data_IF_119948347228
#
_entry.id   IF_119948347228
#
_cell.length_a   1.000
_cell.length_b   1.000
_cell.length_c   1.000
_cell.angle_alpha   90.00
_cell.angle_beta   90.00
_cell.angle_gamma   90.00
#
_symmetry.space_group_name_H-M   'P 1'
#
loop_
_entity.id
_entity.type
_entity.pdbx_description
1 polymer ?
#
# COMPACT_ATOMS: atom_id res chain seq x y z
N UNK A 1 32.94 -24.90 -57.89
CA UNK A 1 32.32 -26.86 -57.28
C UNK A 1 30.78 -26.06 -56.40
N UNK A 2 29.54 -25.57 -56.77
CA UNK A 2 28.55 -24.91 -56.54
C UNK A 2 27.25 -26.28 -56.39
N UNK A 3 28.18 -27.79 -56.62
CA UNK A 3 26.69 -29.15 -56.47
C UNK A 3 26.31 -28.66 -54.88
N UNK A 4 24.96 -28.60 -54.77
CA UNK A 4 24.18 -28.46 -53.38
C UNK A 4 24.07 -27.13 -52.63
N UNK A 5 24.30 -26.02 -53.27
CA UNK A 5 23.92 -24.85 -52.64
C UNK A 5 22.67 -23.80 -53.81
N UNK A 6 21.46 -23.39 -52.63
CA UNK A 6 20.78 -22.59 -53.68
C UNK A 6 21.17 -21.05 -53.45
N UNK A 7 20.76 -20.64 -54.53
CA UNK A 7 21.06 -18.93 -54.30
C UNK A 7 19.98 -17.98 -53.40
N UNK A 8 20.87 -17.21 -52.48
CA UNK A 8 19.81 -16.09 -51.93
C UNK A 8 19.77 -14.96 -51.57
N UNK A 9 19.41 -14.50 -53.17
CA UNK A 9 19.14 -12.60 -52.61
C UNK A 9 19.05 -12.03 -51.87
N UNK A 10 19.65 -10.73 -51.79
CA UNK A 10 19.15 -9.91 -50.64
C UNK A 10 17.54 -9.23 -51.23
N UNK A 11 16.84 -8.31 -50.19
CA UNK A 11 15.45 -8.67 -50.49
C UNK A 11 15.79 -6.91 -51.75
N UNK A 12 16.45 -6.52 -51.88
CA UNK A 12 16.96 -5.12 -53.39
C UNK A 12 17.36 -5.85 -54.36
N UNK A 13 17.40 -6.85 -54.26
CA UNK A 13 17.62 -7.80 -55.75
C UNK A 13 17.29 -8.41 -56.44
N UNK A 14 17.23 -8.31 -57.51
CA UNK A 14 16.06 -9.74 -58.86
C UNK A 14 16.31 -10.85 -58.79
N UNK A 15 14.90 -11.36 -58.27
CA UNK A 15 14.52 -12.57 -58.01
C UNK A 15 15.11 -13.67 -58.78
N UNK A 16 15.41 -14.88 -58.23
CA UNK A 16 15.83 -15.84 -59.24
C UNK A 16 15.22 -16.65 -60.50
N UNK A 17 15.33 -16.67 -61.60
CA UNK A 17 14.32 -17.17 -62.35
C UNK A 17 13.57 -18.44 -62.14
N UNK A 18 13.83 -19.38 -61.22
CA UNK A 18 13.06 -20.27 -60.77
C UNK A 18 13.87 -21.17 -59.40
N UNK A 19 13.02 -21.32 -58.90
CA UNK A 19 14.10 -22.64 -57.43
C UNK A 19 14.55 -22.91 -57.63
N UNK A 20 15.98 -22.76 -56.86
CA UNK A 20 17.27 -23.56 -57.17
C UNK A 20 17.43 -23.33 -58.04
N UNK A 21 17.74 -22.06 -58.52
CA UNK A 21 18.67 -21.54 -60.26
C UNK A 21 19.96 -21.46 -59.52
N UNK A 22 20.73 -22.18 -60.55
CA UNK A 22 22.39 -21.71 -59.81
C UNK A 22 22.63 -21.44 -61.53
N UNK A 23 23.35 -19.65 -60.89
CA UNK A 23 23.98 -18.95 -61.81
C UNK A 23 25.20 -19.89 -62.92
N UNK A 24 25.41 -19.24 -63.96
CA UNK A 24 26.30 -20.03 -64.55
C UNK A 24 27.96 -19.56 -64.55
N UNK A 25 28.71 -20.11 -64.71
CA UNK A 25 30.12 -19.48 -64.65
C UNK A 25 30.40 -18.69 -64.37
N UNK A 26 31.22 -18.22 -63.73
CA UNK A 26 31.61 -16.72 -63.78
C UNK A 26 30.50 -15.23 -63.89
N UNK A 27 29.59 -15.65 -62.79
CA UNK A 27 28.10 -14.90 -62.41
C UNK A 27 28.79 -13.54 -61.61
N UNK A 28 28.46 -12.36 -61.91
CA UNK A 28 28.65 -11.20 -61.08
C UNK A 28 27.69 -10.52 -61.27
N UNK A 29 26.94 -9.76 -59.77
CA UNK A 29 25.94 -9.38 -59.24
C UNK A 29 25.73 -7.76 -60.18
N UNK A 30 25.24 -7.76 -60.78
CA UNK A 30 24.88 -6.03 -61.72
C UNK A 30 25.09 -5.00 -60.99
N UNK A 31 26.33 -3.90 -61.05
CA UNK A 31 26.22 -2.95 -60.29
C UNK A 31 25.09 -2.06 -59.91
N UNK A 32 24.00 -2.44 -60.38
CA UNK A 32 22.99 -1.62 -60.13
C UNK A 32 21.73 -2.13 -58.76
N UNK A 33 22.24 -3.45 -58.97
CA UNK A 33 21.63 -4.37 -57.70
C UNK A 33 21.94 -3.94 -55.81
N UNK A 34 22.62 -2.91 -56.36
CA UNK A 34 23.55 -2.46 -54.49
C UNK A 34 23.93 -3.24 -54.30
N UNK A 35 24.66 -3.02 -53.05
CA UNK A 35 25.87 -3.90 -52.28
C UNK A 35 24.91 -4.84 -51.76
N UNK A 36 25.62 -6.26 -51.24
CA UNK A 36 25.20 -7.09 -50.22
C UNK A 36 25.25 -6.79 -49.08
N UNK A 37 24.37 -6.70 -48.15
CA UNK A 37 24.58 -6.36 -46.56
C UNK A 37 25.34 -7.15 -45.82
N UNK A 38 26.14 -6.33 -45.22
CA UNK A 38 26.87 -7.06 -44.19
C UNK A 38 26.17 -8.62 -42.93
N UNK A 39 27.05 -9.60 -43.44
CA UNK A 39 26.24 -10.26 -42.93
C UNK A 39 25.73 -11.77 -43.86
N UNK A 40 25.27 -10.81 -44.89
CA UNK A 40 24.92 -11.97 -45.96
C UNK A 40 25.14 -12.62 -46.62
N UNK A 41 24.42 -14.38 -46.26
CA UNK A 41 25.18 -15.54 -47.06
C UNK A 41 24.41 -15.71 -48.44
N UNK A 42 25.02 -15.43 -49.61
CA UNK A 42 24.51 -15.15 -50.97
C UNK A 42 23.80 -17.11 -51.06
N UNK A 43 24.58 -17.62 -50.86
CA UNK A 43 24.62 -19.42 -50.80
C UNK A 43 24.51 -20.11 -49.62
N UNK A 44 23.01 -20.63 -49.72
CA UNK A 44 22.69 -21.33 -48.68
C UNK A 44 22.47 -22.94 -48.88
N UNK A 45 23.13 -23.77 -47.77
CA UNK A 45 22.66 -24.86 -48.33
C UNK A 45 21.92 -25.32 -48.39
N UNK A 46 21.45 -26.10 -49.25
CA UNK A 46 20.08 -27.08 -49.41
C UNK A 46 19.80 -28.35 -48.13
N UNK A 47 20.72 -28.47 -47.67
CA UNK A 47 20.42 -29.13 -46.26
C UNK A 47 20.43 -28.42 -45.29
N UNK A 48 19.23 -28.69 -44.51
CA UNK A 48 19.30 -27.80 -42.86
C UNK A 48 20.16 -28.42 -42.56
N UNK A 49 21.30 -27.70 -42.21
CA UNK A 49 22.66 -27.67 -41.39
C UNK A 49 21.98 -26.99 -40.28
N UNK A 50 21.52 -28.28 -39.34
CA UNK A 50 20.87 -28.45 -37.86
C UNK A 50 20.43 -27.42 -37.78
N UNK A 51 18.76 -26.90 -37.86
CA UNK A 51 18.23 -26.06 -37.17
C UNK A 51 18.63 -26.70 -35.58
N UNK A 52 19.95 -26.06 -35.14
CA UNK A 52 19.56 -25.71 -33.79
C UNK A 52 18.52 -25.04 -33.42
N UNK A 53 17.59 -25.38 -32.66
CA UNK A 53 16.58 -24.84 -31.94
C UNK A 53 17.45 -23.43 -31.88
N UNK A 54 16.29 -22.34 -32.34
CA UNK A 54 16.63 -20.78 -32.11
C UNK A 54 16.12 -20.81 -30.78
N UNK A 55 16.92 -19.65 -29.96
CA UNK A 55 16.64 -19.83 -28.82
C UNK A 55 15.18 -19.33 -28.48
N UNK A 56 14.64 -18.80 -29.57
CA UNK A 56 13.34 -18.66 -29.14
C UNK A 56 12.47 -19.28 -29.56
N UNK A 57 12.78 -20.75 -30.43
CA UNK A 57 12.20 -21.64 -30.90
C UNK A 57 11.98 -22.87 -29.11
N UNK A 58 12.98 -23.01 -28.89
CA UNK A 58 13.12 -23.24 -27.27
C UNK A 58 12.13 -22.48 -25.99
N UNK A 59 12.23 -21.25 -26.15
CA UNK A 59 10.84 -19.99 -25.92
C UNK A 59 9.39 -20.41 -26.28
N UNK A 60 9.32 -21.14 -27.40
CA UNK A 60 7.75 -21.23 -27.95
C UNK A 60 6.78 -21.77 -26.67
N UNK A 61 7.15 -22.35 -25.59
CA UNK A 61 6.36 -23.06 -24.53
C UNK A 61 6.29 -21.59 -23.12
N UNK A 62 7.20 -20.39 -23.08
CA UNK A 62 7.19 -19.64 -22.55
C UNK A 62 6.50 -17.91 -23.69
N UNK A 63 5.08 -17.81 -23.71
CA UNK A 63 4.91 -16.94 -24.03
C UNK A 63 5.87 -15.32 -23.46
N UNK A 64 5.47 -14.47 -24.98
CA UNK A 64 6.65 -13.39 -24.63
C UNK A 64 6.73 -12.53 -23.17
N UNK A 65 5.89 -12.61 -22.34
CA UNK A 65 5.53 -12.11 -20.91
C UNK A 65 6.47 -12.58 -20.00
N UNK A 66 6.45 -14.21 -20.12
CA UNK A 66 7.07 -14.27 -19.15
C UNK A 66 6.12 -15.15 -18.07
N UNK A 67 4.74 -15.11 -18.62
CA UNK A 67 3.95 -15.53 -17.89
C UNK A 67 3.35 -17.38 -18.11
N UNK A 68 3.59 -18.02 -16.83
CA UNK A 68 3.56 -19.77 -17.97
C UNK A 68 1.43 -19.85 -17.50
N UNK A 69 1.28 -20.88 -18.95
CA UNK A 69 0.34 -20.31 -18.91
C UNK A 69 -1.00 -21.18 -17.86
N UNK A 70 -1.43 -20.28 -16.77
CA UNK A 70 -2.26 -21.56 -15.74
C UNK A 70 -3.26 -22.38 -16.51
N UNK A 71 -2.94 -23.13 -15.24
CA UNK A 71 -4.28 -24.14 -15.60
C UNK A 71 -5.42 -23.38 -15.64
N UNK A 72 -6.46 -23.83 -15.81
CA UNK A 72 -7.93 -23.52 -15.84
C UNK A 72 -8.43 -23.28 -14.73
N UNK A 73 -8.51 -22.05 -14.13
CA UNK A 73 -9.50 -22.55 -12.78
C UNK A 73 -10.63 -22.78 -13.05
N UNK A 74 -11.05 -23.97 -12.09
CA UNK A 74 -13.01 -24.11 -12.63
C UNK A 74 -13.23 -23.52 -11.95
N UNK A 75 -12.77 -22.68 -10.16
CA UNK A 75 -13.87 -21.66 -9.37
C UNK A 75 -13.31 -20.72 -9.13
N UNK A 76 -13.71 -19.37 -9.90
CA UNK A 76 -13.18 -18.04 -9.62
C UNK A 76 -13.36 -17.73 -7.87
N UNK A 77 -12.20 -17.72 -7.32
CA UNK A 77 -12.02 -17.47 -6.04
C UNK A 77 -12.18 -15.96 -5.74
N UNK A 78 -12.51 -14.97 -6.63
CA UNK A 78 -12.78 -13.63 -5.96
C UNK A 78 -14.24 -13.63 -5.73
N UNK A 79 -14.82 -13.44 -4.61
CA UNK A 79 -16.18 -13.26 -3.68
C UNK A 79 -16.25 -11.37 -4.32
N UNK A 80 -17.09 -11.08 -4.85
CA UNK A 80 -17.25 -9.57 -5.20
C UNK A 80 -18.32 -9.23 -4.13
N UNK A 81 -18.11 -8.22 -3.48
CA UNK A 81 -18.33 -7.78 -2.14
C UNK A 81 -19.33 -6.72 -2.77
N UNK A 82 -19.45 -5.74 -4.13
CA UNK A 82 -19.45 -5.07 -4.66
C UNK A 82 -19.54 -4.57 -5.94
N UNK A 83 -20.54 -3.85 -7.06
CA UNK A 83 -19.94 -3.93 -8.20
C UNK A 83 -18.71 -2.94 -8.38
N UNK A 84 -17.70 -3.54 -8.79
CA UNK A 84 -16.46 -2.74 -8.58
C UNK A 84 -15.59 -3.06 -7.54
N UNK A 85 -15.87 -3.73 -6.64
CA UNK A 85 -15.41 -4.12 -5.06
C UNK A 85 -14.88 -5.57 -4.77
N UNK A 86 -13.56 -5.99 -4.84
CA UNK A 86 -13.23 -7.41 -4.97
C UNK A 86 -12.72 -7.39 -3.62
N UNK A 87 -13.13 -8.65 -3.22
CA UNK A 87 -12.80 -8.49 -1.72
C UNK A 87 -11.70 -9.07 -1.42
N UNK A 88 -11.14 -10.01 -2.59
CA UNK A 88 -9.83 -10.33 -2.34
C UNK A 88 -9.21 -10.94 -3.10
N UNK A 89 -7.98 -10.87 -4.36
CA UNK A 89 -7.62 -11.29 -5.43
C UNK A 89 -6.78 -11.71 -5.01
N UNK A 90 -6.58 -13.30 -4.56
CA UNK A 90 -5.54 -14.19 -4.52
C UNK A 90 -5.05 -14.14 -6.16
N UNK A 91 -5.21 -13.95 -7.22
CA UNK A 91 -4.15 -14.14 -8.24
C UNK A 91 -3.16 -12.50 -8.69
N UNK A 92 -3.53 -11.77 -7.99
CA UNK A 92 -2.49 -10.45 -7.76
C UNK A 92 -1.03 -11.02 -7.35
N UNK A 93 -1.02 -11.27 -6.16
CA UNK A 93 0.47 -12.09 -5.80
C UNK A 93 1.21 -13.02 -6.84
N UNK A 94 0.38 -13.98 -7.96
CA UNK A 94 0.62 -15.15 -8.20
C UNK A 94 1.39 -14.03 -10.01
N UNK A 95 -0.12 -13.34 -10.23
CA UNK A 95 0.33 -12.74 -11.61
C UNK A 95 1.63 -11.52 -11.98
N UNK A 96 2.37 -10.71 -10.85
CA UNK A 96 2.82 -9.51 -11.25
C UNK A 96 4.40 -9.71 -10.53
N UNK A 97 4.47 -11.00 -10.26
CA UNK A 97 5.89 -11.62 -9.88
C UNK A 97 6.52 -10.95 -8.59
N UNK A 98 5.60 -9.83 -8.21
CA UNK A 98 5.87 -8.87 -6.70
C UNK A 98 5.88 -9.94 -5.49
N UNK A 99 6.72 -9.65 -4.53
CA UNK A 99 6.43 -10.32 -3.29
C UNK A 99 4.90 -9.93 -2.67
N UNK A 100 4.37 -10.39 -2.19
CA UNK A 100 2.88 -10.19 -1.58
C UNK A 100 2.80 -8.90 -0.18
N UNK A 101 2.05 -7.92 -0.72
CA UNK A 101 2.03 -7.07 0.49
C UNK A 101 2.50 -7.13 1.67
N UNK A 102 3.24 -6.55 2.38
CA UNK A 102 4.05 -6.13 3.46
C UNK A 102 2.48 -6.16 4.72
N UNK A 103 2.27 -6.78 5.42
CA UNK A 103 1.40 -6.68 6.38
C UNK A 103 1.08 -5.24 6.93
N UNK A 104 -0.07 -4.44 6.68
CA UNK A 104 0.28 -3.14 7.13
C UNK A 104 -0.18 -3.19 8.64
N UNK A 105 0.77 -2.62 9.92
CA UNK A 105 0.54 -2.73 10.78
C UNK A 105 -0.44 -0.96 11.23
N UNK A 106 -1.47 -1.31 11.64
CA UNK A 106 -2.01 0.16 11.96
C UNK A 106 -1.33 0.66 13.30
N UNK A 107 -0.96 1.53 13.20
CA UNK A 107 -0.38 2.26 14.10
C UNK A 107 -1.19 3.07 14.68
N UNK A 108 -1.04 2.61 16.22
CA UNK A 108 -2.39 2.85 16.97
C UNK A 108 -1.69 4.72 17.44
N UNK A 109 -3.58 4.90 17.36
CA UNK A 109 -3.51 6.53 17.32
C UNK A 109 -3.76 7.25 18.63
N UNK A 110 -2.44 6.71 19.19
CA UNK A 110 -2.01 7.05 20.68
C UNK A 110 -1.87 8.59 21.11
N UNK A 111 -2.23 9.50 19.76
CA UNK A 111 -2.42 11.09 19.62
C UNK A 111 -4.03 11.31 19.70
N UNK A 112 -4.71 10.80 18.88
CA UNK A 112 -6.18 10.76 19.27
C UNK A 112 -7.10 10.17 20.22
N UNK A 113 -6.06 9.10 20.84
CA UNK A 113 -6.44 8.88 22.46
C UNK A 113 -6.74 9.86 23.60
N UNK A 114 -5.35 10.59 23.23
CA UNK A 114 -4.31 11.52 23.91
C UNK A 114 -5.45 12.77 24.05
N UNK A 115 -5.49 13.08 23.22
CA UNK A 115 -6.54 14.17 22.78
C UNK A 115 -7.96 14.15 23.38
N UNK A 116 -8.89 12.81 23.46
CA UNK A 116 -9.86 12.47 23.77
C UNK A 116 -9.99 12.37 25.41
N UNK A 117 -9.00 11.96 26.05
CA UNK A 117 -8.60 12.08 27.65
C UNK A 117 -8.49 13.10 27.53
N UNK A 118 -7.60 14.13 27.26
CA UNK A 118 -7.65 15.75 27.63
C UNK A 118 -8.88 16.57 27.94
N UNK A 119 -9.25 16.52 26.97
CA UNK A 119 -10.87 17.02 26.07
C UNK A 119 -11.92 16.50 27.55
N UNK A 120 -11.91 15.50 27.40
CA UNK A 120 -12.91 14.78 28.65
C UNK A 120 -12.29 15.16 30.08
N UNK A 121 -11.07 14.97 30.66
CA UNK A 121 -10.74 15.39 31.58
C UNK A 121 -11.03 17.00 31.94
N UNK A 122 -11.08 17.96 31.22
CA UNK A 122 -11.11 19.49 31.43
C UNK A 122 -12.24 18.93 31.66
N UNK A 123 -13.55 18.75 30.91
CA UNK A 123 -14.90 18.77 31.27
C UNK A 123 -15.28 18.29 32.05
N UNK A 124 -14.73 17.79 33.27
CA UNK A 124 -14.89 16.95 34.35
C UNK A 124 -14.36 18.07 35.15
N UNK A 125 -13.38 18.55 35.50
CA UNK A 125 -12.53 19.88 36.17
C UNK A 125 -13.69 20.66 36.21
N UNK A 126 -14.19 21.32 34.62
CA UNK A 126 -15.10 22.05 34.64
C UNK A 126 -16.45 22.24 35.65
N UNK A 127 -16.66 20.81 35.63
CA UNK A 127 -18.18 20.67 36.02
C UNK A 127 -17.88 20.09 37.54
N UNK A 128 -16.95 19.58 37.59
CA UNK A 128 -16.60 19.71 39.49
C UNK A 128 -16.18 21.14 40.04
N UNK A 129 -15.89 22.11 39.26
CA UNK A 129 -15.48 23.44 39.58
C UNK A 129 -16.95 24.15 39.66
N UNK A 130 -17.93 24.10 39.00
CA UNK A 130 -19.04 24.67 38.92
C UNK A 130 -20.02 23.65 40.13
N UNK A 131 -19.63 22.40 40.67
CA UNK A 131 -20.79 21.74 41.25
C UNK A 131 -20.49 22.72 42.72
N UNK A 132 -18.48 22.48 43.26
CA UNK A 132 -18.13 23.01 44.19
C UNK A 132 -18.06 24.61 44.42
N UNK A 133 -19.08 25.24 43.40
CA UNK A 133 -19.02 26.70 43.52
C UNK A 133 -20.50 26.65 44.51
N UNK A 134 -21.28 26.47 43.28
CA UNK A 134 -23.17 25.78 43.98
C UNK A 134 -22.62 25.08 45.28
N UNK A 135 -21.80 24.40 45.97
CA UNK A 135 -21.96 24.01 46.97
C UNK A 135 -21.89 24.80 48.44
N UNK A 136 -20.84 25.85 47.95
CA UNK A 136 -20.17 26.87 48.71
C UNK A 136 -21.36 27.86 48.72
N UNK A 137 -21.58 28.08 47.94
CA UNK A 137 -23.26 29.28 47.61
C UNK A 137 -24.29 28.91 48.86
N UNK A 138 -24.74 27.42 48.43
CA UNK A 138 -25.56 26.89 49.40
C UNK A 138 -25.18 26.93 50.59
N UNK A 139 -24.05 26.21 51.43
CA UNK A 139 -23.57 26.75 52.67
C UNK A 139 -23.52 27.90 53.14
N UNK A 140 -22.81 29.35 52.07
CA UNK A 140 -22.84 30.63 52.68
C UNK A 140 -24.69 30.70 53.17
N UNK A 141 -25.60 30.32 52.15
CA UNK A 141 -27.03 30.85 52.71
C UNK A 141 -27.60 30.21 53.62
N UNK A 142 -27.29 28.93 53.56
CA UNK A 142 -28.49 28.25 54.55
C UNK A 142 -27.89 27.89 56.05
N UNK A 143 -26.49 27.50 56.33
CA UNK A 143 -25.68 26.96 57.01
C UNK A 143 -25.17 28.00 57.75
N UNK A 144 -24.20 29.03 56.99
CA UNK A 144 -22.88 30.26 57.87
C UNK A 144 -23.59 30.97 58.54
N UNK A 145 -25.00 31.65 58.56
CA UNK A 145 -25.66 31.80 59.30
C UNK A 145 -25.84 31.26 61.01
N UNK A 146 -26.50 29.92 60.95
CA UNK A 146 -26.24 29.14 61.85
C UNK A 146 -25.10 28.76 62.71
N UNK A 147 -24.01 28.41 61.99
CA UNK A 147 -22.51 28.15 62.50
C UNK A 147 -22.19 29.91 63.06
N UNK A 148 -22.42 30.95 62.20
CA UNK A 148 -21.87 32.05 62.99
C UNK A 148 -22.63 32.39 64.67
N UNK A 149 -24.27 32.25 64.35
CA UNK A 149 -25.06 32.45 65.38
C UNK A 149 -24.47 31.62 66.61
N UNK A 150 -24.30 30.30 66.43
CA UNK A 150 -23.73 29.38 67.29
C UNK A 150 -21.99 30.10 68.15
N UNK A 151 -21.70 30.43 66.91
CA UNK A 151 -20.59 31.33 66.97
C UNK A 151 -20.65 32.08 68.13
N UNK A 152 -21.52 32.96 67.90
CA UNK A 152 -21.89 34.22 69.15
C UNK A 152 -22.14 33.68 70.27
N UNK A 153 -23.08 32.91 70.13
CA UNK A 153 -23.81 32.28 71.08
C UNK A 153 -22.11 31.70 72.24
N UNK A 154 -21.36 30.90 71.88
CA UNK A 154 -20.23 30.41 72.79
C UNK A 154 -19.27 31.65 73.26
N UNK A 155 -19.14 32.75 72.46
CA UNK A 155 -18.76 33.61 73.13
C UNK A 155 -19.19 34.37 74.40
N UNK A 156 -20.66 34.94 74.06
CA UNK A 156 -21.39 35.45 75.00
C UNK A 156 -21.65 34.26 76.17
N UNK A 157 -21.55 32.97 76.41
CA UNK A 157 -21.68 32.05 77.21
C UNK A 157 -20.39 32.14 78.02
N UNK A 158 -19.27 32.36 77.23
CA UNK A 158 -17.92 32.37 77.82
C UNK A 158 -17.51 33.82 78.89
N UNK A 159 -18.48 34.69 78.19
CA UNK A 159 -18.09 36.03 78.76
C UNK A 159 -18.68 35.89 79.85
N UNK A 160 -20.14 35.41 79.99
CA UNK A 160 -20.92 35.40 81.25
C UNK A 160 -20.58 34.25 82.27
N UNK A 161 -19.52 33.22 82.07
CA UNK A 161 -18.86 32.24 82.55
C UNK A 161 -17.65 33.28 83.67
N UNK A 162 -17.18 33.78 82.74
CA UNK A 162 -15.92 34.90 83.54
C UNK A 162 -16.73 35.94 84.27
N UNK A 163 -17.92 36.40 84.23
CA UNK A 163 -18.35 37.40 84.96
C UNK A 163 -19.07 37.14 86.88
N UNK A 164 -19.43 35.90 86.42
CA UNK A 164 -20.13 35.05 87.35
C UNK A 164 -19.16 34.59 89.21
N UNK A 165 -17.86 35.41 88.96
CA UNK A 165 -16.55 34.91 90.00
C UNK A 165 -16.75 36.02 91.17
N UNK A 166 -17.23 35.72 92.14
CA UNK A 166 -16.96 35.95 93.51
C UNK A 166 -17.41 37.52 93.93
N UNK A 167 -18.52 38.12 94.81
CA UNK A 167 -18.73 39.11 95.74
C UNK A 167 -17.62 39.05 96.50
N UNK A 168 -16.63 40.22 97.01
CA UNK A 168 -15.55 39.80 98.25
C UNK A 168 -16.21 40.71 99.04
N UNK A 169 -16.60 40.19 100.49
CA UNK A 169 -16.61 40.22 101.64
C UNK A 169 -14.97 40.13 102.40
N UNK A 170 -15.62 41.08 102.98
CA UNK A 170 -14.74 42.32 103.42
C UNK A 170 -14.66 41.83 105.08
#
# INVERSE_FOLDING_TARGET
MTQGRSFNPPPNWPEPPHDGWIPPAGFSPGRSWGPVPAGWRLWSSATPEGRGSAPLQASEDVPASGARPRRRVDRYPVAVLNPGMWADNHLESEDYGFPPAAPRTDRPRLRLGVTIAVTALGFVLAAATALMFVMIVDFGIEDLAGVLDGAAGHLDAAAAGAGAGSPVHG
#
